data_IF_380714142784
#
_entry.id   IF_380714142784
#
_cell.length_a   1.000
_cell.length_b   1.000
_cell.length_c   1.000
_cell.angle_alpha   90.00
_cell.angle_beta   90.00
_cell.angle_gamma   90.00
#
_symmetry.space_group_name_H-M   'P 1'
#
loop_
_entity.id
_entity.type
_entity.pdbx_description
1 polymer ?
#
# COMPACT_ATOMS: atom_id res chain seq x y z
N UNK A 1 1.74 11.60 -5.82
CA UNK A 1 2.62 10.22 -5.34
C UNK A 1 3.87 10.82 -6.12
N UNK A 2 4.44 10.52 -7.09
CA UNK A 2 5.61 10.37 -7.86
C UNK A 2 6.53 11.19 -7.46
N UNK A 3 5.61 12.84 -7.50
CA UNK A 3 6.34 14.00 -7.41
C UNK A 3 7.16 13.93 -6.15
N UNK A 4 6.20 13.71 -4.84
CA UNK A 4 6.93 13.69 -3.50
C UNK A 4 7.88 12.48 -3.38
N UNK A 5 7.67 11.16 -4.02
CA UNK A 5 8.47 10.33 -4.18
C UNK A 5 9.86 10.86 -4.55
N UNK A 6 9.90 11.35 -5.76
CA UNK A 6 11.27 12.58 -6.61
C UNK A 6 12.09 13.39 -4.97
N UNK A 7 11.10 14.42 -4.69
CA UNK A 7 11.13 15.09 -3.42
C UNK A 7 11.78 13.98 -2.41
N UNK A 8 11.32 12.88 -1.89
CA UNK A 8 12.07 11.91 -0.54
C UNK A 8 13.11 11.64 -0.95
N UNK A 9 13.49 10.92 -2.56
CA UNK A 9 14.81 10.98 -3.07
C UNK A 9 16.04 11.92 -2.93
N UNK A 10 15.22 13.18 -3.22
CA UNK A 10 16.21 14.42 -3.02
C UNK A 10 16.67 14.67 -1.57
N UNK A 11 15.90 14.29 -0.92
CA UNK A 11 16.26 14.86 0.39
C UNK A 11 16.71 13.35 1.33
N UNK A 12 17.16 12.66 0.73
CA UNK A 12 17.47 11.33 1.10
C UNK A 12 16.60 10.35 2.20
N UNK A 13 15.05 10.64 1.66
CA UNK A 13 14.39 9.80 2.09
C UNK A 13 14.63 8.33 1.81
N UNK A 14 15.34 7.48 2.50
CA UNK A 14 15.18 6.68 1.82
C UNK A 14 14.43 5.47 1.56
N UNK A 15 12.92 5.71 1.69
CA UNK A 15 12.01 5.40 1.34
C UNK A 15 10.78 6.33 0.47
N UNK A 16 10.05 5.90 0.11
CA UNK A 16 8.71 6.36 -0.99
C UNK A 16 7.84 6.46 0.06
N UNK A 17 7.30 8.05 -0.01
CA UNK A 17 5.99 8.75 0.02
C UNK A 17 5.21 8.09 -0.17
N UNK A 18 3.87 7.31 0.21
CA UNK A 18 2.62 6.59 0.06
C UNK A 18 1.39 6.95 0.71
N UNK A 19 0.34 6.83 0.45
CA UNK A 19 -0.64 6.78 1.23
C UNK A 19 -0.95 5.28 2.67
N UNK A 20 -1.01 6.06 2.99
CA UNK A 20 -1.56 5.29 4.98
C UNK A 20 -2.72 4.73 4.60
N UNK A 21 -2.34 3.66 4.99
CA UNK A 21 -3.75 2.53 5.64
C UNK A 21 -4.26 3.30 7.08
N UNK A 22 -3.63 3.49 7.79
CA UNK A 22 -3.77 4.25 9.11
C UNK A 22 -4.83 5.20 8.88
N UNK A 23 -4.80 6.28 7.88
CA UNK A 23 -5.23 7.51 7.34
C UNK A 23 -6.45 6.98 7.01
N UNK A 24 -6.72 6.29 6.34
CA UNK A 24 -8.12 5.92 5.40
C UNK A 24 -8.85 5.55 6.35
N UNK A 25 -8.60 4.48 7.32
CA UNK A 25 -8.88 4.11 8.66
C UNK A 25 -9.34 4.81 9.71
N UNK A 26 -8.80 5.66 10.26
CA UNK A 26 -9.27 6.52 11.00
C UNK A 26 -9.53 7.90 10.39
N UNK A 27 -10.12 8.02 8.47
CA UNK A 27 -10.90 8.94 8.21
C UNK A 27 -12.12 7.90 8.00
N UNK A 28 -12.13 6.73 7.76
CA UNK A 28 -13.69 6.02 8.43
C UNK A 28 -14.21 6.43 9.59
N UNK A 29 -13.40 5.97 10.42
CA UNK A 29 -13.65 6.30 11.99
C UNK A 29 -14.41 7.57 12.16
N UNK A 30 -13.59 8.92 11.93
CA UNK A 30 -13.73 10.44 12.33
C UNK A 30 -14.96 10.73 11.53
N UNK A 31 -15.24 10.48 10.04
CA UNK A 31 -15.42 10.73 9.08
C UNK A 31 -15.38 12.21 8.68
N UNK A 32 -13.98 12.73 9.06
CA UNK A 32 -13.77 13.71 8.69
C UNK A 32 -12.37 13.92 7.67
N UNK A 33 -13.03 14.21 6.65
CA UNK A 33 -12.24 14.13 4.96
C UNK A 33 -11.59 15.62 4.58
N UNK A 34 -12.07 16.62 5.65
CA UNK A 34 -11.13 18.16 5.19
C UNK A 34 -9.86 18.19 5.28
N UNK A 35 -9.78 18.77 4.23
CA UNK A 35 -8.29 18.55 3.35
C UNK A 35 -7.29 20.06 4.39
N UNK A 36 -8.54 21.08 5.30
CA UNK A 36 -7.84 21.74 6.22
C UNK A 36 -7.03 21.24 7.07
N UNK A 37 -7.84 20.14 7.69
CA UNK A 37 -6.91 19.17 9.05
C UNK A 37 -5.58 18.33 8.44
N UNK A 38 -5.61 18.34 7.43
CA UNK A 38 -4.51 17.46 6.66
C UNK A 38 -3.36 18.40 6.82
N UNK A 39 -3.90 19.55 6.15
CA UNK A 39 -2.89 20.73 6.35
C UNK A 39 -2.08 21.16 7.46
N UNK A 40 -2.92 21.09 8.34
CA UNK A 40 -2.51 21.79 9.65
C UNK A 40 -1.46 20.62 10.52
N UNK A 41 -1.73 18.94 10.22
CA UNK A 41 -1.19 18.23 10.83
C UNK A 41 -0.10 17.77 10.04
N UNK A 42 0.11 18.30 8.64
CA UNK A 42 1.46 18.79 7.94
C UNK A 42 2.22 19.90 8.58
N UNK A 43 1.33 20.85 9.08
CA UNK A 43 2.20 21.92 9.93
C UNK A 43 2.77 21.18 10.96
N UNK A 44 1.96 20.45 12.03
CA UNK A 44 2.74 20.20 13.01
C UNK A 44 3.81 18.52 13.32
N UNK A 45 3.52 17.81 12.22
CA UNK A 45 5.00 17.43 11.72
C UNK A 45 5.92 17.79 11.23
N UNK A 46 6.19 18.71 10.24
CA UNK A 46 7.03 19.81 9.92
C UNK A 46 7.83 20.46 11.49
N UNK A 47 6.73 21.01 12.08
CA UNK A 47 6.86 21.29 13.30
C UNK A 47 7.99 20.81 14.45
N UNK A 48 7.63 19.28 14.36
CA UNK A 48 8.22 18.51 15.40
C UNK A 48 9.13 17.80 14.75
N UNK A 49 9.60 17.53 13.23
CA UNK A 49 10.64 17.31 12.49
C UNK A 49 12.11 18.63 12.82
N UNK A 50 11.54 19.79 13.10
CA UNK A 50 12.70 20.25 13.55
C UNK A 50 13.16 20.42 15.00
N UNK A 51 12.36 20.03 15.98
CA UNK A 51 12.79 19.51 17.12
C UNK A 51 13.80 18.61 17.62
N UNK A 52 14.88 18.58 17.31
CA UNK A 52 15.29 17.01 17.52
C UNK A 52 15.44 16.60 19.25
N UNK A 53 14.78 17.11 19.84
CA UNK A 53 14.92 16.52 21.59
C UNK A 53 13.40 15.89 21.39
N UNK A 54 12.51 16.11 20.32
CA UNK A 54 10.95 14.87 20.10
C UNK A 54 12.08 13.81 18.92
N UNK A 55 12.90 13.89 18.24
CA UNK A 55 13.42 12.94 17.53
C UNK A 55 14.26 11.85 18.73
N UNK A 56 15.07 12.29 19.58
CA UNK A 56 15.40 11.78 20.70
C UNK A 56 15.00 10.81 21.57
N UNK A 57 13.76 11.39 21.89
CA UNK A 57 12.44 11.01 22.60
C UNK A 57 12.04 9.40 21.81
N UNK A 58 11.72 9.57 20.41
CA UNK A 58 11.37 8.51 19.76
C UNK A 58 12.39 7.64 19.52
N UNK A 59 13.52 7.92 19.80
CA UNK A 59 14.64 7.25 19.69
C UNK A 59 15.01 6.21 21.19
N UNK A 60 14.53 6.84 21.91
CA UNK A 60 14.74 5.93 22.98
C UNK A 60 13.67 5.24 23.70
N UNK A 61 12.66 4.99 22.79
CA UNK A 61 12.11 3.79 22.44
C UNK A 61 12.58 2.40 22.26
N UNK A 62 12.39 1.44 23.12
CA UNK A 62 12.97 0.31 22.88
C UNK A 62 12.46 -0.74 21.91
N UNK A 63 13.10 -1.32 21.33
CA UNK A 63 12.95 -1.69 19.57
C UNK A 63 12.05 -3.12 20.17
N UNK A 64 11.60 -3.74 21.54
CA UNK A 64 10.49 -4.16 21.59
C UNK A 64 8.98 -3.70 21.35
N UNK A 65 8.85 -2.75 21.97
CA UNK A 65 7.76 -2.12 21.67
C UNK A 65 7.26 -1.45 19.99
N UNK A 66 8.84 -1.15 19.33
CA UNK A 66 8.17 -1.33 17.35
C UNK A 66 7.77 -2.59 16.86
N UNK A 67 9.10 -3.73 17.32
CA UNK A 67 7.85 -5.18 16.65
C UNK A 67 6.56 -5.71 17.60
N UNK A 68 6.08 -4.96 18.30
CA UNK A 68 4.86 -5.28 18.59
C UNK A 68 3.90 -4.11 17.92
N UNK A 69 3.85 -2.93 17.89
CA UNK A 69 3.32 -1.71 16.69
C UNK A 69 3.17 -2.53 15.68
N UNK A 70 4.24 -2.68 14.74
CA UNK A 70 4.84 -3.70 13.36
C UNK A 70 3.90 -4.35 13.26
N UNK A 71 4.09 -6.01 14.72
CA UNK A 71 3.06 -6.77 14.09
C UNK A 71 1.74 -6.45 14.15
N UNK A 72 1.03 -5.77 14.84
CA UNK A 72 -0.54 -5.08 14.94
C UNK A 72 -0.60 -4.48 13.36
N UNK A 73 0.60 -3.47 13.12
CA UNK A 73 0.11 -2.62 11.67
C UNK A 73 0.02 -3.59 10.32
N UNK A 74 1.28 -4.15 10.15
CA UNK A 74 1.39 -5.24 9.30
C UNK A 74 -0.16 -6.29 9.50
N UNK A 75 -0.87 -6.93 10.44
CA UNK A 75 -1.97 -7.37 10.46
C UNK A 75 -3.08 -6.57 9.59
N UNK A 76 -3.14 -4.97 10.25
CA UNK A 76 -4.30 -4.80 9.75
C UNK A 76 -4.31 -3.97 8.55
N UNK A 77 -2.75 -3.78 7.83
CA UNK A 77 -2.31 -3.55 6.21
C UNK A 77 -2.92 -5.05 5.22
N UNK A 78 -2.63 -5.84 6.23
CA UNK A 78 -2.92 -7.68 5.06
C UNK A 78 -4.15 -7.67 5.02
N UNK A 79 -5.20 -7.29 6.33
CA UNK A 79 -6.81 -7.40 6.36
C UNK A 79 -7.13 -6.32 5.48
N UNK A 80 -6.82 -5.35 5.31
CA UNK A 80 -7.28 -4.45 4.74
C UNK A 80 -7.29 -4.36 3.30
N UNK A 81 -6.49 -5.07 2.73
CA UNK A 81 -5.52 -5.97 1.16
C UNK A 81 -6.57 -6.57 1.12
N UNK A 82 -7.02 -8.07 2.04
CA UNK A 82 -7.87 -8.53 2.04
C UNK A 82 -9.22 -8.45 1.60
N UNK A 83 -9.41 -6.95 2.16
CA UNK A 83 -10.37 -6.36 1.72
C UNK A 83 -11.13 -6.17 0.78
N UNK A 84 -10.47 -5.51 0.09
CA UNK A 84 -10.76 -5.55 -1.38
C UNK A 84 -10.77 -6.44 -2.44
N UNK A 85 -10.64 -7.62 -2.01
CA UNK A 85 -11.61 -9.29 -2.69
C UNK A 85 -13.15 -9.30 -2.36
N UNK A 86 -13.23 -8.13 -1.86
CA UNK A 86 -14.96 -8.09 -1.92
C UNK A 86 -15.56 -7.70 -2.88
N UNK A 87 -15.23 -6.58 -3.42
CA UNK A 87 -15.31 -5.99 -4.67
C UNK A 87 -14.96 -7.07 -6.05
N UNK A 88 -14.83 -7.76 -6.13
CA UNK A 88 -14.18 -9.03 -7.00
C UNK A 88 -15.34 -10.26 -6.68
N UNK A 89 -15.75 -10.72 -7.80
CA UNK A 89 -16.44 -12.44 -7.77
C UNK A 89 -15.69 -13.12 -7.48
N UNK A 90 -15.58 -13.56 -5.92
CA UNK A 90 -15.19 -14.80 -5.12
C UNK A 90 -16.08 -15.73 -5.51
N UNK A 91 -17.28 -15.85 -6.00
CA UNK A 91 -18.15 -17.30 -6.67
C UNK A 91 -17.41 -18.18 -7.26
N UNK A 92 -16.65 -17.23 -8.37
CA UNK A 92 -15.75 -17.75 -9.01
C UNK A 92 -14.70 -18.70 -9.35
N UNK A 93 -14.27 -20.02 -9.15
CA UNK A 93 -13.29 -20.65 -9.44
C UNK A 93 -12.21 -19.97 -9.70
N UNK A 94 -12.02 -19.47 -10.83
CA UNK A 94 -11.09 -18.84 -11.07
C UNK A 94 -10.10 -17.35 -10.52
N UNK A 95 -11.29 -17.10 -9.87
CA UNK A 95 -10.42 -15.63 -8.76
C UNK A 95 -10.51 -15.90 -7.80
N UNK A 96 -10.93 -17.44 -7.31
CA UNK A 96 -10.29 -18.20 -6.01
C UNK A 96 -8.86 -18.73 -6.32
N UNK A 97 -8.63 -19.50 -7.36
CA UNK A 97 -7.45 -19.91 -7.77
C UNK A 97 -6.47 -18.66 -8.26
N UNK A 98 -6.90 -17.46 -8.61
CA UNK A 98 -5.06 -16.41 -9.08
C UNK A 98 -5.13 -15.67 -7.50
N UNK A 99 -5.83 -15.77 -6.78
CA UNK A 99 -6.01 -14.95 -5.37
C UNK A 99 -5.14 -16.41 -4.32
N UNK A 100 -5.56 -17.51 -4.75
CA UNK A 100 -4.81 -18.59 -3.50
C UNK A 100 -3.64 -18.92 -4.03
N UNK A 101 -3.31 -18.86 -5.45
CA UNK A 101 -2.08 -18.99 -6.36
C UNK A 101 -1.17 -17.67 -6.29
N UNK A 102 -1.43 -16.76 -6.35
CA UNK A 102 -0.75 -15.60 -6.33
C UNK A 102 0.01 -15.28 -4.80
N UNK A 103 -0.55 -15.84 -3.50
CA UNK A 103 -0.43 -15.35 -2.16
C UNK A 103 0.53 -16.91 -2.27
N UNK A 104 0.43 -18.01 -2.76
CA UNK A 104 1.16 -19.20 -1.80
C UNK A 104 2.89 -18.87 -2.68
N UNK A 105 2.75 -18.89 -3.85
CA UNK A 105 3.67 -18.45 -5.09
C UNK A 105 4.63 -16.83 -4.90
N UNK A 106 3.55 -15.92 -3.92
CA UNK A 106 4.22 -15.10 -3.42
C UNK A 106 4.95 -15.04 -2.32
N UNK A 107 4.67 -16.13 -1.52
CA UNK A 107 5.62 -16.21 -0.31
C UNK A 107 6.68 -17.18 -0.52
N UNK A 108 6.27 -18.50 -1.36
CA UNK A 108 6.94 -19.00 -2.01
C UNK A 108 8.78 -18.88 -2.01
N UNK A 109 8.36 -18.55 -3.70
CA UNK A 109 9.01 -17.78 -4.26
C UNK A 109 10.74 -17.28 -3.87
N UNK A 110 10.19 -15.77 -3.21
CA UNK A 110 11.05 -15.18 -2.30
C UNK A 110 11.61 -16.19 -1.40
N UNK A 111 10.90 -16.63 -0.62
CA UNK A 111 11.65 -17.52 0.62
C UNK A 111 12.57 -18.40 -0.10
N UNK A 112 12.37 -19.37 -1.41
CA UNK A 112 13.58 -19.89 -1.78
C UNK A 112 14.80 -18.65 -2.42
N UNK A 113 14.82 -17.87 -3.09
CA UNK A 113 15.76 -16.90 -3.81
C UNK A 113 16.54 -16.29 -2.35
N UNK A 114 15.57 -16.35 -1.17
CA UNK A 114 16.51 -15.60 0.36
C UNK A 114 17.33 -16.92 0.73
N UNK A 115 16.92 -18.05 0.63
CA UNK A 115 17.85 -19.25 1.33
C UNK A 115 18.29 -19.75 0.46
N UNK A 116 18.17 -19.76 -0.91
CA UNK A 116 19.31 -19.75 -1.93
C UNK A 116 20.96 -18.82 -1.88
N UNK A 117 20.23 -17.30 -2.07
CA UNK A 117 21.38 -16.23 -1.50
C UNK A 117 22.25 -16.69 -0.49
N UNK A 118 21.66 -16.96 0.93
CA UNK A 118 22.24 -16.93 1.91
C UNK A 118 23.11 -18.81 1.99
N UNK A 119 23.01 -19.65 1.08
CA UNK A 119 23.76 -20.76 1.29
C UNK A 119 24.70 -20.73 0.55
N UNK A 120 24.33 -20.66 -0.96
CA UNK A 120 25.47 -20.03 -2.04
C UNK A 120 26.45 -19.00 -2.36
N UNK A 121 26.15 -17.88 -1.45
CA UNK A 121 26.58 -16.62 -1.34
C UNK A 121 26.58 -16.08 -2.78
N UNK A 122 25.57 -16.70 -4.19
CA UNK A 122 25.67 -16.08 -4.46
C UNK A 122 23.59 -16.58 -5.02
N UNK A 123 23.09 -15.50 -5.84
CA UNK A 123 21.96 -15.69 -6.43
C UNK A 123 21.33 -16.84 -7.22
N UNK A 124 20.11 -17.26 -7.32
CA UNK A 124 20.12 -18.42 -8.17
C UNK A 124 20.44 -17.87 -9.68
N UNK A 125 19.94 -16.47 -9.99
CA UNK A 125 20.27 -16.36 -11.31
C UNK A 125 21.91 -15.72 -11.07
N UNK A 126 22.44 -16.52 -12.14
CA UNK A 126 24.31 -17.03 -12.57
C UNK A 126 24.08 -17.02 -14.03
N UNK A 127 24.39 -15.45 -14.28
CA UNK A 127 24.78 -14.97 -15.64
C UNK A 127 26.48 -14.14 -15.54
N UNK A 128 26.76 -14.31 -16.73
CA UNK A 128 28.12 -13.42 -16.79
C UNK A 128 28.07 -12.00 -16.51
N UNK A 129 26.80 -11.35 -15.93
CA UNK A 129 26.53 -10.12 -15.73
C UNK A 129 25.91 -10.02 -14.62
N UNK A 130 26.91 -9.52 -13.78
CA UNK A 130 27.18 -9.86 -12.64
C UNK A 130 25.58 -8.61 -11.91
N UNK A 131 25.62 -7.22 -12.66
CA UNK A 131 24.34 -6.32 -12.64
C UNK A 131 22.74 -6.81 -12.68
N UNK A 132 23.09 -7.70 -13.53
CA UNK A 132 21.64 -8.08 -14.53
C UNK A 132 21.26 -9.24 -13.49
N UNK A 133 22.21 -10.36 -12.42
CA UNK A 133 21.67 -11.15 -11.50
C UNK A 133 21.41 -10.52 -10.53
N UNK A 134 21.87 -8.86 -10.26
CA UNK A 134 21.30 -8.53 -8.98
C UNK A 134 19.97 -7.63 -9.06
N UNK A 135 19.39 -7.62 -10.23
CA UNK A 135 18.21 -6.94 -10.78
C UNK A 135 17.12 -7.87 -10.56
N UNK A 136 17.34 -9.47 -10.92
CA UNK A 136 16.57 -10.30 -10.91
C UNK A 136 16.28 -10.70 -9.46
N UNK A 137 17.93 -11.17 -8.71
CA UNK A 137 17.15 -11.45 -7.52
C UNK A 137 16.75 -10.48 -6.52
N UNK A 138 16.60 -9.13 -7.01
CA UNK A 138 16.09 -8.08 -5.78
C UNK A 138 14.38 -8.42 -6.05
N UNK A 139 14.18 -8.23 -7.47
CA UNK A 139 12.87 -8.27 -7.48
C UNK A 139 12.11 -9.95 -7.52
N UNK A 140 12.60 -11.37 -7.50
CA UNK A 140 12.29 -12.24 -7.34
C UNK A 140 12.48 -12.32 -5.46
N UNK A 141 13.39 -11.24 -5.36
CA UNK A 141 13.48 -10.96 -3.21
C UNK A 141 11.83 -10.75 -2.65
N UNK A 142 11.39 -9.33 -3.30
CA UNK A 142 9.94 -9.20 -3.08
C UNK A 142 9.05 -9.81 -2.70
N UNK A 143 8.17 -10.20 -2.11
CA UNK A 143 7.13 -10.91 -1.75
C UNK A 143 5.76 -10.57 -2.91
N UNK A 144 5.52 -8.81 -2.07
CA UNK A 144 4.36 -8.02 -3.03
C UNK A 144 4.87 -8.20 -4.31
N UNK A 145 6.13 -7.92 -4.99
CA UNK A 145 6.36 -7.96 -6.53
C UNK A 145 6.21 -9.14 -7.07
N UNK A 146 6.68 -10.13 -6.69
CA UNK A 146 6.29 -12.18 -7.13
C UNK A 146 4.92 -11.71 -7.34
N UNK A 147 4.17 -12.06 -6.05
CA UNK A 147 2.68 -12.05 -5.68
C UNK A 147 2.03 -11.03 -6.90
N UNK A 148 2.65 -10.02 -6.90
CA UNK A 148 1.15 -8.84 -8.43
C UNK A 148 1.81 -9.21 -9.95
N UNK A 149 3.12 -9.91 -9.78
CA UNK A 149 3.67 -10.23 -11.00
C UNK A 149 2.59 -11.40 -11.74
N UNK A 150 2.32 -12.33 -10.59
CA UNK A 150 1.91 -13.73 -10.94
C UNK A 150 0.26 -13.72 -10.64
N UNK A 151 -0.54 -12.60 -10.21
CA UNK A 151 -1.75 -11.97 -10.04
C UNK A 151 -2.05 -11.25 -11.42
N UNK A 152 -1.23 -10.71 -12.04
CA UNK A 152 -1.22 -9.75 -13.53
C UNK A 152 -1.42 -11.18 -14.33
N UNK A 153 0.04 -12.19 -14.36
CA UNK A 153 -0.44 -12.57 -15.52
C UNK A 153 -1.11 -13.48 -15.77
N UNK A 154 -1.97 -14.53 -14.64
CA UNK A 154 -3.00 -15.11 -14.12
C UNK A 154 -4.45 -14.69 -14.39
N UNK A 155 -4.71 -13.18 -14.08
CA UNK A 155 -5.75 -12.48 -14.36
C UNK A 155 -5.63 -12.10 -15.97
N UNK A 156 -4.57 -12.05 -17.06
CA UNK A 156 -4.79 -11.67 -17.45
C UNK A 156 -5.16 -13.13 -18.76
N UNK A 157 -4.31 -14.25 -18.37
CA UNK A 157 -4.22 -15.44 -19.19
C UNK A 157 -5.43 -16.80 -18.78
N UNK A 158 -6.19 -16.24 -17.59
CA UNK A 158 -7.24 -16.69 -17.55
C UNK A 158 -8.33 -16.28 -17.71
N UNK A 159 -9.01 -17.25 -18.69
CA UNK A 159 -10.69 -16.94 -19.13
C UNK A 159 -11.05 -15.29 -19.24
N UNK A 160 -10.96 -14.79 -20.43
CA UNK A 160 -11.37 -13.70 -20.99
C UNK A 160 -12.72 -12.96 -20.75
N UNK A 161 -13.74 -14.22 -20.83
CA UNK A 161 -15.18 -13.86 -21.35
C UNK A 161 -16.26 -13.23 -20.77
N UNK A 162 -15.69 -13.88 -18.71
CA UNK A 162 -16.44 -12.77 -17.87
C UNK A 162 -15.55 -12.21 -17.17
N UNK A 163 -14.09 -11.97 -17.46
CA UNK A 163 -13.05 -11.56 -17.12
C UNK A 163 -13.57 -9.82 -16.27
N UNK A 164 -14.40 -9.05 -17.23
CA UNK A 164 -15.25 -7.51 -16.45
C UNK A 164 -15.63 -7.66 -15.02
N UNK A 165 -16.97 -8.51 -15.56
CA UNK A 165 -17.55 -8.74 -14.31
C UNK A 165 -16.94 -9.37 -13.61
N UNK A 166 -16.11 -10.15 -12.93
CA UNK A 166 -15.21 -11.15 -12.21
C UNK A 166 -14.81 -10.01 -11.54
N UNK A 167 -13.56 -9.27 -12.13
CA UNK A 167 -12.70 -8.77 -11.90
C UNK A 167 -13.42 -7.25 -10.85
N UNK A 168 -14.88 -7.13 -11.11
CA UNK A 168 -15.64 -6.21 -9.89
C UNK A 168 -15.91 -4.43 -11.08
N UNK A 169 -15.46 -4.49 -11.83
CA UNK A 169 -15.17 -3.65 -12.84
C UNK A 169 -16.43 -2.39 -13.03
N UNK A 170 -17.78 -3.21 -12.64
CA UNK A 170 -18.94 -2.21 -12.52
C UNK A 170 -18.80 -1.61 -11.44
N UNK A 171 -18.11 -1.63 -10.37
CA UNK A 171 -18.14 -0.99 -8.88
C UNK A 171 -17.02 -0.39 -9.42
N UNK A 172 -16.21 -0.38 -9.64
CA UNK A 172 -15.30 0.86 -10.32
C UNK A 172 -15.12 1.81 -10.80
N UNK A 173 -16.41 1.91 -11.97
CA UNK A 173 -16.87 2.35 -12.85
C UNK A 173 -17.35 3.74 -12.08
N UNK A 174 -18.19 3.51 -10.89
CA UNK A 174 -18.77 4.59 -10.30
C UNK A 174 -17.94 5.67 -10.06
N UNK A 175 -16.46 5.28 -9.72
CA UNK A 175 -15.44 6.25 -8.95
C UNK A 175 -14.32 6.67 -9.96
N UNK A 176 -15.00 6.23 -11.33
CA UNK A 176 -14.21 7.29 -12.65
C UNK A 176 -14.20 8.19 -12.66
N UNK A 177 -15.45 8.79 -12.27
CA UNK A 177 -15.54 10.52 -12.50
C UNK A 177 -16.12 11.15 -11.01
N UNK A 178 -15.71 12.00 -10.49
CA UNK A 178 -15.39 12.66 -9.64
C UNK A 178 -16.97 13.49 -9.12
N UNK A 179 -17.06 14.03 -10.50
CA UNK A 179 -19.28 14.51 -9.99
C UNK A 179 -20.07 13.15 -10.28
N UNK A 180 -19.86 12.55 -9.81
CA UNK A 180 -20.63 11.32 -10.11
C UNK A 180 -21.43 11.09 -9.19
N UNK A 181 -20.94 11.14 -7.94
CA UNK A 181 -21.76 10.92 -6.37
C UNK A 181 -21.57 12.11 -5.60
N UNK A 182 -22.94 12.77 -5.08
CA UNK A 182 -22.82 13.82 -4.14
C UNK A 182 -22.01 13.68 -2.73
N UNK A 183 -21.78 12.22 -2.30
CA UNK A 183 -20.86 11.68 -0.98
C UNK A 183 -19.98 12.50 -1.12
N UNK A 184 -19.15 12.75 -1.83
CA UNK A 184 -17.87 12.78 -2.48
C UNK A 184 -17.65 14.33 -1.57
N UNK A 185 -18.67 15.39 -1.43
CA UNK A 185 -18.92 16.86 -1.31
C UNK A 185 -18.99 16.63 0.36
N UNK A 186 -20.09 15.96 0.79
CA UNK A 186 -19.72 15.79 2.40
C UNK A 186 -18.80 15.21 2.68
N UNK A 187 -17.89 14.51 2.59
CA UNK A 187 -16.75 13.22 3.01
C UNK A 187 -15.63 14.75 3.21
N UNK A 188 -15.76 16.07 2.80
CA UNK A 188 -14.81 17.43 2.75
C UNK A 188 -15.11 18.00 3.75
N UNK A 189 -16.16 17.90 4.53
CA UNK A 189 -16.96 18.54 5.27
C UNK A 189 -15.94 19.24 6.74
N UNK A 190 -15.74 20.29 6.98
CA UNK A 190 -15.15 20.43 8.61
C UNK A 190 -15.92 19.75 9.88
N UNK A 191 -14.98 19.11 11.35
CA UNK A 191 -15.42 18.64 12.04
C UNK A 191 -16.72 19.80 12.39
N UNK A 192 -17.67 19.41 13.12
CA UNK A 192 -18.84 20.06 13.93
C UNK A 192 -19.42 21.49 12.98
N UNK A 193 -19.64 20.99 12.03
CA UNK A 193 -20.39 21.65 11.06
C UNK A 193 -19.57 23.57 11.06
N UNK A 194 -18.09 23.41 11.08
CA UNK A 194 -17.55 24.61 10.70
C UNK A 194 -17.12 25.53 10.21
N UNK A 195 -17.57 24.50 9.16
CA UNK A 195 -17.96 24.74 7.40
C UNK A 195 -19.12 26.08 7.49
N UNK A 196 -19.42 26.87 8.57
CA UNK A 196 -20.65 27.94 8.99
C UNK A 196 -19.74 28.56 9.52
N UNK A 197 -18.35 28.70 9.47
CA UNK A 197 -17.27 29.92 9.86
C UNK A 197 -16.04 29.86 8.69
N UNK A 198 -16.25 28.83 8.15
CA UNK A 198 -14.82 29.10 7.31
C UNK A 198 -15.33 28.12 5.69
N UNK A 199 -16.06 29.09 5.16
CA UNK A 199 -16.81 28.32 3.74
C UNK A 199 -15.75 27.26 3.31
N UNK A 200 -16.31 26.35 2.75
CA UNK A 200 -15.32 26.14 1.67
C UNK A 200 -15.22 26.86 0.34
N UNK A 201 -13.84 26.99 0.47
CA UNK A 201 -13.43 27.92 -1.39
C UNK A 201 -13.19 26.77 -2.42
#
# INVERSE_FOLDING_TARGET
>A
QGIGTLLDGLFGTATGSTVSVENVGLLGSTRIGSRRVIQISAGFMIFFSILGKFGALFASIPFTIFAAIYCVMFGIIAAVGLSFLQFTNMNSMRNLFIVGFSLFLGLSIPEYFSRYMTGAQNGPAHTKAGWFNDYINTIFASPPTVALIIAVVLDNTLDVRDAAKDRGMQWWERFRTFRGDSRNEEFYTLPFNLNRFFPPS
#
